data_IF_069213213429
#
_entry.id   IF_069213213429
#
_cell.length_a   1.000
_cell.length_b   1.000
_cell.length_c   1.000
_cell.angle_alpha   90.00
_cell.angle_beta   90.00
_cell.angle_gamma   90.00
#
_symmetry.space_group_name_H-M   'P 1'
#
loop_
_entity.id
_entity.type
_entity.pdbx_description
1 polymer ?
#
# COMPACT_ATOMS: atom_id res chain seq x y z
N UNK A 1 -5.21 -3.85 -12.82
CA UNK A 1 -6.08 -4.50 -12.33
C UNK A 1 -6.89 -3.39 -10.98
N UNK A 2 -6.34 -2.36 -10.67
CA UNK A 2 -7.68 -1.72 -9.55
C UNK A 2 -8.87 -1.40 -10.35
N UNK A 3 -8.00 -0.63 -12.04
CA UNK A 3 -9.50 -0.15 -12.81
C UNK A 3 -10.02 -1.48 -13.21
N UNK A 4 -10.12 -2.89 -13.55
CA UNK A 4 -10.87 -3.53 -13.48
C UNK A 4 -11.91 -4.04 -12.03
N UNK A 5 -11.40 -3.54 -11.05
CA UNK A 5 -12.37 -3.53 -10.11
C UNK A 5 -13.24 -1.84 -9.63
N UNK A 6 -13.27 -1.40 -10.76
CA UNK A 6 -14.15 -0.01 -11.05
C UNK A 6 -13.03 1.64 -10.43
N UNK A 7 -11.96 1.33 -10.10
CA UNK A 7 -11.16 2.33 -9.81
C UNK A 7 -10.99 3.38 -10.77
N UNK A 8 -10.76 4.86 -10.42
CA UNK A 8 -10.13 5.46 -11.03
C UNK A 8 -8.50 5.58 -10.83
N UNK A 9 -7.77 5.72 -11.65
CA UNK A 9 -6.18 5.40 -11.33
C UNK A 9 -5.58 7.05 -11.56
N UNK A 10 -4.93 7.36 -11.06
CA UNK A 10 -4.10 8.70 -11.65
C UNK A 10 -2.92 8.37 -11.17
N UNK A 11 -1.73 8.16 -11.97
CA UNK A 11 -0.23 8.26 -11.61
C UNK A 11 0.81 9.02 -11.40
N UNK A 12 1.58 9.75 -10.50
CA UNK A 12 2.44 10.21 -10.33
C UNK A 12 3.48 9.56 -10.43
N UNK A 13 4.61 9.86 -11.63
CA UNK A 13 6.13 9.24 -11.38
C UNK A 13 7.52 10.19 -10.85
N UNK A 14 8.23 9.41 -10.34
CA UNK A 14 9.40 9.84 -9.79
C UNK A 14 10.30 9.55 -11.14
N UNK A 15 11.59 10.80 -11.33
CA UNK A 15 12.13 10.85 -12.67
C UNK A 15 12.80 9.30 -12.82
N UNK A 16 13.35 8.30 -11.57
CA UNK A 16 13.91 6.99 -11.86
C UNK A 16 12.87 6.39 -12.14
N UNK A 17 11.70 6.57 -12.14
CA UNK A 17 10.43 5.42 -12.61
C UNK A 17 10.44 5.56 -13.76
N UNK A 18 10.24 6.76 -14.74
CA UNK A 18 10.46 7.11 -15.76
C UNK A 18 11.30 6.58 -16.76
N UNK A 19 12.61 6.38 -16.04
CA UNK A 19 13.58 5.51 -16.54
C UNK A 19 13.48 4.24 -17.10
N UNK A 20 12.26 3.31 -16.08
CA UNK A 20 12.26 2.22 -16.24
C UNK A 20 10.72 1.75 -17.05
N UNK A 21 9.61 2.83 -16.56
CA UNK A 21 8.71 2.71 -17.67
C UNK A 21 8.34 3.66 -18.26
N UNK A 22 7.84 3.76 -19.32
CA UNK A 22 7.82 5.58 -20.04
C UNK A 22 6.29 5.97 -19.50
N UNK A 23 5.90 7.08 -19.46
CA UNK A 23 4.91 8.03 -18.95
C UNK A 23 3.47 7.30 -19.57
N UNK A 24 3.84 7.28 -20.82
CA UNK A 24 2.83 6.76 -22.10
C UNK A 24 2.32 5.41 -21.83
N UNK A 25 3.22 4.79 -21.02
CA UNK A 25 2.56 3.84 -20.85
C UNK A 25 1.44 3.71 -20.03
N UNK A 26 1.85 4.19 -19.14
CA UNK A 26 0.96 4.71 -17.70
C UNK A 26 -0.04 5.52 -18.05
N UNK A 27 -0.53 6.55 -18.66
CA UNK A 27 -1.72 7.37 -19.76
C UNK A 27 -2.04 5.87 -20.29
N UNK A 28 -1.89 5.20 -21.00
CA UNK A 28 -2.35 4.48 -21.77
C UNK A 28 -2.81 3.93 -20.91
N UNK A 29 -2.25 3.04 -20.03
CA UNK A 29 -3.19 1.70 -19.19
C UNK A 29 -3.94 2.72 -18.14
N UNK A 30 -4.40 3.54 -17.94
CA UNK A 30 -4.93 4.44 -17.10
C UNK A 30 -5.90 5.40 -17.35
N UNK A 31 -5.89 5.65 -18.86
CA UNK A 31 -6.81 6.88 -19.72
C UNK A 31 -6.55 8.36 -18.80
N UNK A 32 -5.85 8.55 -18.16
CA UNK A 32 -5.44 9.63 -17.56
C UNK A 32 -4.18 10.16 -17.53
N UNK A 33 -3.97 11.73 -17.56
CA UNK A 33 -2.63 12.36 -17.53
C UNK A 33 -1.65 11.79 -16.46
N UNK A 34 -0.51 11.63 -16.94
CA UNK A 34 0.83 10.94 -15.78
C UNK A 34 1.43 12.26 -15.34
N UNK A 35 1.56 12.50 -14.01
CA UNK A 35 2.59 13.53 -13.39
C UNK A 35 3.64 13.23 -13.07
N UNK A 36 4.73 13.79 -14.10
CA UNK A 36 6.23 13.61 -13.91
C UNK A 36 6.66 14.89 -13.48
N UNK A 37 5.92 15.84 -13.21
CA UNK A 37 6.75 17.22 -12.32
C UNK A 37 5.58 18.02 -12.00
N UNK A 38 6.11 18.81 -10.83
CA UNK A 38 4.94 19.80 -10.06
C UNK A 38 4.91 20.99 -10.77
N UNK A 39 3.87 21.37 -11.63
CA UNK A 39 3.65 23.13 -12.38
C UNK A 39 2.91 23.95 -11.54
N UNK A 40 2.95 24.84 -11.86
CA UNK A 40 1.63 26.02 -11.95
C UNK A 40 0.43 25.87 -11.63
N UNK A 41 -0.09 24.26 -11.64
CA UNK A 41 -1.43 23.75 -11.93
C UNK A 41 -1.24 22.97 -10.58
N UNK A 42 -0.40 23.02 -9.40
CA UNK A 42 -0.80 22.35 -8.41
C UNK A 42 -1.34 21.24 -7.95
N UNK A 43 -0.65 20.30 -9.27
CA UNK A 43 -1.28 18.76 -9.07
C UNK A 43 -1.51 17.67 -8.37
N UNK A 44 -0.42 17.93 -6.98
CA UNK A 44 -0.63 17.22 -5.48
C UNK A 44 -1.89 18.14 -4.93
N UNK A 45 -1.92 19.22 -4.90
CA UNK A 45 -3.32 19.86 -4.52
C UNK A 45 -4.51 19.03 -4.98
N UNK A 46 -4.78 19.09 -6.28
CA UNK A 46 -5.32 18.73 -7.00
C UNK A 46 -6.18 17.34 -6.67
N UNK A 47 -5.16 16.46 -6.60
CA UNK A 47 -5.36 15.20 -6.68
C UNK A 47 -5.19 14.91 -5.60
N UNK A 48 -4.50 15.47 -3.99
CA UNK A 48 -5.49 15.03 -2.60
C UNK A 48 -5.56 16.03 -1.96
N UNK A 49 -5.30 17.21 -2.17
CA UNK A 49 -5.96 18.45 -1.02
C UNK A 49 -7.20 18.07 -0.43
N UNK A 50 -7.18 18.89 -0.11
CA UNK A 50 -8.76 19.48 0.63
C UNK A 50 -10.60 19.76 -0.27
N UNK A 51 -10.21 19.28 -1.92
CA UNK A 51 -11.03 19.10 -2.38
C UNK A 51 -12.15 18.25 -2.80
N UNK A 52 -13.50 18.61 -3.24
CA UNK A 52 -14.42 17.02 -3.14
C UNK A 52 -14.40 16.11 -4.33
N UNK A 53 -12.97 16.34 -5.16
CA UNK A 53 -13.05 15.36 -6.12
C UNK A 53 -11.44 14.82 -5.78
N UNK A 54 -10.73 14.83 -4.53
CA UNK A 54 -9.54 14.23 -4.48
C UNK A 54 -9.88 12.70 -4.27
N UNK A 55 -8.73 12.23 -4.03
CA UNK A 55 -8.54 10.78 -4.51
C UNK A 55 -8.85 10.06 -2.80
N UNK A 56 -9.64 8.75 -2.86
CA UNK A 56 -9.70 8.52 -1.73
C UNK A 56 -8.73 7.84 -1.19
N UNK A 57 -7.57 7.14 -1.58
CA UNK A 57 -6.17 6.90 -1.26
C UNK A 57 -5.11 7.13 -2.67
N UNK A 58 -4.04 7.02 -1.59
CA UNK A 58 -2.79 7.15 -2.20
C UNK A 58 -1.24 6.02 -1.84
N UNK A 59 -1.51 5.38 -2.90
CA UNK A 59 -0.50 3.99 -3.10
C UNK A 59 0.85 4.49 -3.89
N UNK A 60 1.56 3.91 -2.66
CA UNK A 60 2.92 4.19 -3.06
C UNK A 60 3.81 2.87 -3.18
N UNK A 61 3.84 2.36 -4.99
CA UNK A 61 3.79 1.12 -5.20
C UNK A 61 4.81 0.87 -6.61
N UNK A 62 6.25 0.46 -6.04
CA UNK A 62 7.12 0.50 -5.51
C UNK A 62 7.63 1.57 -4.53
N UNK A 63 7.70 1.53 -3.20
CA UNK A 63 8.55 2.33 -2.59
C UNK A 63 10.12 1.71 -2.11
N UNK A 64 10.62 2.57 -2.46
CA UNK A 64 12.20 2.42 -2.24
C UNK A 64 12.51 2.87 -0.75
N UNK A 65 13.93 2.24 0.26
CA UNK A 65 14.10 3.04 1.37
C UNK A 65 14.30 4.31 1.03
N UNK A 66 14.34 5.04 0.25
CA UNK A 66 14.90 6.46 -0.22
C UNK A 66 13.47 7.31 -0.19
N UNK A 67 12.78 6.52 -0.76
CA UNK A 67 11.61 6.92 -0.49
C UNK A 67 10.47 7.28 0.55
N UNK A 68 10.30 6.02 1.18
CA UNK A 68 10.26 5.66 2.62
C UNK A 68 10.71 6.78 3.78
N UNK A 69 12.50 6.69 3.80
CA UNK A 69 12.66 7.83 4.41
C UNK A 69 12.58 9.40 4.14
N UNK A 70 12.32 9.30 2.77
CA UNK A 70 12.14 11.39 2.51
C UNK A 70 10.53 11.50 3.35
N UNK A 71 9.53 10.45 3.01
CA UNK A 71 8.25 10.08 3.58
C UNK A 71 8.15 11.04 4.77
N UNK A 72 9.03 9.67 5.67
CA UNK A 72 9.00 9.63 7.28
C UNK A 72 9.43 11.17 7.37
N UNK A 73 10.50 11.49 6.95
CA UNK A 73 11.21 12.89 7.91
C UNK A 73 10.49 14.54 6.77
N UNK A 74 9.61 13.89 5.84
CA UNK A 74 8.68 15.49 5.50
C UNK A 74 9.71 16.13 4.60
N UNK A 75 10.44 15.39 3.77
CA UNK A 75 11.16 15.86 2.92
C UNK A 75 10.65 15.81 1.51
N UNK A 76 9.99 17.07 0.71
CA UNK A 76 9.04 17.19 -0.41
C UNK A 76 9.64 17.55 -1.67
N UNK A 77 10.61 16.77 -2.26
CA UNK A 77 11.47 17.12 -2.95
C UNK A 77 11.55 16.89 -4.76
N UNK A 78 10.41 15.44 -4.56
CA UNK A 78 10.04 15.28 -6.07
C UNK A 78 8.21 14.97 -5.32
N UNK A 79 7.93 15.10 -6.90
CA UNK A 79 6.53 15.24 -6.97
C UNK A 79 5.50 13.87 -6.22
N UNK A 80 6.12 13.03 -5.99
CA UNK A 80 5.53 11.49 -5.49
C UNK A 80 5.95 12.12 -3.83
N UNK A 81 6.63 12.40 -2.97
CA UNK A 81 6.54 12.84 -1.67
C UNK A 81 5.92 13.60 -1.65
N UNK A 82 5.60 14.82 -2.52
CA UNK A 82 4.77 16.13 -2.14
C UNK A 82 3.65 15.30 -2.24
N UNK A 83 3.10 14.66 -2.96
CA UNK A 83 1.46 14.35 -3.02
C UNK A 83 1.52 13.75 -1.71
N UNK A 84 2.75 12.78 -0.97
CA UNK A 84 2.41 12.49 0.01
C UNK A 84 2.37 12.99 1.06
N UNK A 85 3.15 13.76 1.16
CA UNK A 85 3.01 14.96 2.24
C UNK A 85 1.60 15.71 2.75
N UNK A 86 1.02 16.20 1.01
CA UNK A 86 -0.38 16.65 0.66
C UNK A 86 -1.15 15.90 1.35
N UNK A 87 -1.62 14.19 1.25
CA UNK A 87 -2.14 13.43 1.37
C UNK A 87 -2.17 13.21 2.91
N UNK A 88 -1.17 13.44 3.58
CA UNK A 88 -0.96 13.78 5.30
C UNK A 88 -1.84 14.73 5.67
N UNK A 89 -1.73 15.95 5.16
CA UNK A 89 -2.09 17.26 5.85
C UNK A 89 -3.76 16.92 5.09
N UNK A 90 -3.91 16.48 4.23
CA UNK A 90 -5.54 16.49 4.26
C UNK A 90 -6.21 15.01 4.81
N UNK A 91 -5.37 14.01 5.64
CA UNK A 91 -5.82 13.04 6.09
C UNK A 91 -6.67 11.70 4.97
N UNK A 92 -5.82 11.80 3.90
CA UNK A 92 -6.12 11.30 2.28
C UNK A 92 -5.02 9.55 3.04
N UNK A 93 -5.99 8.41 3.11
CA UNK A 93 -4.92 7.07 3.54
C UNK A 93 -4.36 6.87 2.47
N UNK A 94 -2.99 6.09 3.41
CA UNK A 94 -1.92 6.22 2.21
C UNK A 94 -1.51 4.14 2.79
N UNK A 95 -0.88 3.88 1.82
CA UNK A 95 -0.72 2.55 1.78
C UNK A 95 0.62 2.50 1.05
N UNK A 96 1.95 1.92 1.50
CA UNK A 96 3.32 1.91 0.98
C UNK A 96 3.66 0.43 1.08
N UNK A 97 3.94 0.34 0.05
CA UNK A 97 4.79 -0.93 -0.67
C UNK A 97 6.38 -1.53 -0.96
N UNK A 98 6.76 -1.40 -0.12
CA UNK A 98 8.04 -1.59 0.29
C UNK A 98 9.04 -2.64 -1.23
N UNK A 99 9.81 -2.07 -1.77
CA UNK A 99 10.72 -3.14 -2.49
C UNK A 99 12.11 -2.36 -2.63
N UNK A 100 13.24 -3.13 -1.47
CA UNK A 100 14.65 -2.90 -1.76
C UNK A 100 15.53 -3.97 -1.43
N UNK A 101 16.51 -4.09 -1.56
CA UNK A 101 17.65 -4.68 -1.06
C UNK A 101 17.43 -5.06 0.64
N UNK A 102 17.50 -6.46 0.93
CA UNK A 102 17.15 -7.19 2.40
C UNK A 102 17.92 -6.10 3.45
N UNK A 103 19.11 -6.09 3.30
CA UNK A 103 20.32 -5.03 3.97
C UNK A 103 19.42 -3.97 4.07
N UNK A 104 19.19 -3.06 3.06
CA UNK A 104 18.25 -2.02 3.23
C UNK A 104 17.34 -1.18 4.08
N UNK A 105 16.45 -2.96 4.14
CA UNK A 105 15.18 -3.16 4.80
C UNK A 105 15.38 -2.78 6.11
N UNK A 106 16.19 -3.97 6.44
CA UNK A 106 16.58 -4.38 7.64
C UNK A 106 18.02 -3.02 8.02
N UNK A 107 18.09 -2.03 7.34
CA UNK A 107 18.63 -0.63 8.17
C UNK A 107 17.92 -0.26 9.46
N UNK A 108 18.60 -0.05 10.60
CA UNK A 108 17.86 0.64 12.11
C UNK A 108 16.98 1.79 11.50
N UNK A 109 17.56 2.73 10.73
CA UNK A 109 16.69 4.16 10.55
C UNK A 109 15.58 3.66 9.21
N UNK A 110 15.75 2.90 8.42
CA UNK A 110 14.51 2.75 7.61
C UNK A 110 13.22 1.72 8.17
N UNK A 111 13.64 0.89 8.97
CA UNK A 111 12.82 0.21 9.91
C UNK A 111 12.01 0.82 10.98
N UNK A 112 13.13 2.02 11.64
CA UNK A 112 12.15 3.45 12.65
C UNK A 112 11.09 4.04 11.77
N UNK A 113 11.90 4.55 10.57
CA UNK A 113 11.21 5.67 9.76
C UNK A 113 9.49 4.50 9.31
N UNK A 114 9.81 3.44 8.91
CA UNK A 114 8.24 2.80 8.60
C UNK A 114 7.80 2.69 10.05
N UNK A 115 8.12 2.56 11.03
CA UNK A 115 7.14 2.67 12.35
C UNK A 115 6.78 3.72 12.64
N UNK A 116 7.38 4.80 12.57
CA UNK A 116 7.00 5.70 12.65
C UNK A 116 5.70 6.29 11.90
N UNK A 117 6.00 6.09 9.90
CA UNK A 117 5.15 6.09 9.06
C UNK A 117 3.82 4.56 9.50
N UNK A 118 3.55 4.67 10.06
CA UNK A 118 2.71 2.78 11.12
C UNK A 118 2.31 3.88 11.74
N UNK A 119 3.11 4.57 12.80
CA UNK A 119 1.91 5.04 14.08
C UNK A 119 1.37 6.41 13.42
N UNK A 120 1.69 6.87 12.31
CA UNK A 120 1.13 7.80 11.69
C UNK A 120 -0.53 7.59 10.49
N UNK A 121 -0.24 6.09 11.13
CA UNK A 121 -1.78 5.89 10.19
C UNK A 121 -1.60 4.92 8.89
N UNK A 122 -0.18 4.82 8.29
CA UNK A 122 0.23 4.60 6.86
C UNK A 122 0.27 2.73 6.97
N UNK A 123 -0.74 2.49 6.31
CA UNK A 123 -0.64 1.12 5.93
C UNK A 123 0.56 0.31 5.11
N UNK A 124 1.26 -0.63 5.88
CA UNK A 124 2.71 -1.44 4.69
C UNK A 124 2.14 -2.66 3.73
N UNK A 125 2.54 -2.87 2.58
CA UNK A 125 2.07 -4.04 2.29
C UNK A 125 3.16 -4.96 2.07
N UNK A 126 3.49 -6.17 2.80
CA UNK A 126 4.87 -6.79 2.81
C UNK A 126 5.91 -5.73 3.08
N UNK A 127 7.40 -6.13 2.56
CA UNK A 127 7.64 -6.71 1.29
C UNK A 127 7.68 -8.35 2.01
N UNK A 128 7.79 -9.03 0.84
CA UNK A 128 8.41 -10.62 0.60
C UNK A 128 9.91 -10.73 0.66
N UNK A 129 10.49 -11.13 2.04
CA UNK A 129 11.66 -11.52 1.88
C UNK A 129 12.15 -13.06 1.13
N UNK A 130 12.68 -12.68 0.08
CA UNK A 130 13.42 -14.06 -0.57
C UNK A 130 14.18 -13.93 -1.26
N UNK A 131 15.67 -14.81 -0.43
CA UNK A 131 17.12 -14.61 -2.16
C UNK A 131 17.45 -13.60 -1.43
N UNK A 132 17.35 -12.94 0.05
CA UNK A 132 18.11 -11.34 0.21
C UNK A 132 17.82 -10.32 -0.25
N UNK A 133 16.33 -10.11 -0.82
CA UNK A 133 15.80 -9.58 -1.30
C UNK A 133 14.14 -9.28 -0.88
N UNK A 134 14.21 -7.89 -0.17
CA UNK A 134 12.60 -7.92 0.10
C UNK A 134 12.04 -7.16 -1.40
N UNK A 135 11.52 -8.03 -1.85
CA UNK A 135 10.72 -8.11 -2.93
C UNK A 135 9.39 -7.54 -2.60
N UNK A 136 8.75 -6.57 -4.04
CA UNK A 136 7.53 -5.98 -3.82
C UNK A 136 6.45 -7.18 -3.37
N UNK A 137 5.39 -6.91 -2.18
CA UNK A 137 4.15 -7.74 -2.38
C UNK A 137 3.59 -8.22 -3.29
N UNK A 138 3.16 -9.62 -3.71
CA UNK A 138 1.91 -9.82 -5.23
C UNK A 138 1.01 -8.56 -5.22
N UNK A 139 0.34 -8.63 -6.28
CA UNK A 139 -0.35 -7.78 -6.79
C UNK A 139 -1.76 -8.03 -6.03
N UNK A 140 -1.75 -9.19 -5.95
CA UNK A 140 -3.05 -9.66 -5.37
C UNK A 140 -3.29 -9.17 -3.62
N UNK A 141 -2.06 -9.24 -3.10
CA UNK A 141 -1.92 -8.65 -2.41
C UNK A 141 -2.36 -7.21 -1.35
N UNK A 142 -1.88 -6.56 -2.69
CA UNK A 142 -2.05 -5.07 -2.85
C UNK A 142 -3.54 -4.70 -2.96
N UNK A 143 -3.91 -5.34 -4.33
CA UNK A 143 -5.25 -4.92 -4.59
C UNK A 143 -5.74 -5.88 -3.24
N UNK A 144 -6.00 -6.36 -2.41
CA UNK A 144 -6.68 -7.05 -1.15
C UNK A 144 -6.69 -5.45 -0.59
N UNK A 145 -5.05 -5.23 0.37
CA UNK A 145 -4.89 -4.02 1.11
C UNK A 145 -5.60 -2.87 0.27
N UNK A 146 -5.55 -2.52 -0.39
CA UNK A 146 -6.61 -1.45 -1.14
C UNK A 146 -7.71 -1.07 -0.97
N UNK A 147 -8.43 -2.33 -1.37
CA UNK A 147 -10.24 -2.82 -1.49
C UNK A 147 -10.09 -2.35 0.01
N UNK A 148 -9.78 -3.20 1.06
CA UNK A 148 -10.00 -2.92 1.98
C UNK A 148 -10.06 -1.94 2.84
N UNK A 149 -8.87 -0.49 2.57
CA UNK A 149 -8.96 0.05 2.90
C UNK A 149 -9.98 1.28 2.46
N UNK A 150 -10.41 0.57 1.14
CA UNK A 150 -11.63 2.32 0.70
C UNK A 150 -13.11 1.37 1.31
N UNK A 151 -13.07 -0.03 1.31
CA UNK A 151 -14.87 -0.13 1.16
C UNK A 151 -15.18 -0.81 2.66
N UNK A 152 -13.74 -0.87 2.96
CA UNK A 152 -14.26 -1.47 5.07
C UNK A 152 -14.92 -0.15 5.79
N UNK A 153 -16.05 -0.08 6.04
CA UNK A 153 -17.01 0.08 6.92
C UNK A 153 -16.73 -0.21 8.39
N UNK A 154 -16.01 0.56 9.51
CA UNK A 154 -15.82 0.05 10.63
C UNK A 154 -17.38 -0.48 11.57
N UNK A 155 -18.28 -0.77 10.80
CA UNK A 155 -19.60 -0.68 11.50
C UNK A 155 -19.49 -1.87 12.69
N UNK A 156 -18.65 -2.77 13.09
CA UNK A 156 -18.34 -3.63 14.26
C UNK A 156 -17.18 -2.63 15.16
N UNK A 157 -17.22 -1.69 14.86
CA UNK A 157 -15.98 -0.92 16.15
C UNK A 157 -17.22 -1.40 17.66
N UNK A 158 -16.04 -1.30 18.52
CA UNK A 158 -16.46 -1.63 19.84
C UNK A 158 -17.18 -3.03 20.27
N UNK A 159 -18.02 -3.69 19.18
CA UNK A 159 -18.31 -5.07 19.71
C UNK A 159 -17.36 -6.07 19.20
N UNK A 160 -17.50 -7.05 20.38
CA UNK A 160 -16.58 -8.16 20.80
C UNK A 160 -17.36 -9.38 19.67
N UNK A 161 -16.32 -9.92 18.78
CA UNK A 161 -16.79 -11.50 18.23
C UNK A 161 -16.00 -12.02 18.21
N UNK A 162 -16.66 -13.04 18.61
CA UNK A 162 -15.64 -14.77 19.13
C UNK A 162 -15.80 -15.07 17.60
N UNK A 163 -14.60 -15.74 17.34
CA UNK A 163 -14.71 -16.59 15.80
C UNK A 163 -13.79 -17.42 16.24
N UNK A 164 -14.38 -18.46 15.73
CA UNK A 164 -13.68 -20.19 15.82
C UNK A 164 -13.86 -20.72 14.27
N UNK A 165 -11.88 -21.20 14.16
CA UNK A 165 -11.67 -21.63 13.09
C UNK A 165 -11.23 -22.42 13.04
N UNK A 166 -10.74 -23.17 12.17
CA UNK A 166 -10.14 -25.08 12.11
C UNK A 166 -10.85 -25.82 11.84
N UNK A 167 -10.35 -26.80 11.88
CA UNK A 167 -10.79 -28.20 11.96
C UNK A 167 -11.71 -28.54 13.07
N UNK A 168 -12.18 -29.99 12.73
CA UNK A 168 -12.81 -30.41 14.04
C UNK A 168 -11.86 -31.75 14.04
N UNK A 169 -11.73 -32.48 15.35
CA UNK A 169 -10.95 -33.44 15.66
C UNK A 169 -11.68 -34.29 16.30
N UNK A 170 -11.89 -35.18 16.23
CA UNK A 170 -12.77 -36.65 17.00
C UNK A 170 -12.23 -37.77 17.18
N UNK A 171 -11.62 -37.92 18.54
CA UNK A 171 -10.42 -39.13 18.85
C UNK A 171 -11.42 -40.17 18.24
N UNK A 172 -11.50 -41.52 17.81
CA UNK A 172 -11.85 -42.67 17.36
C UNK A 172 -11.00 -43.71 18.90
N UNK A 173 -9.37 -43.25 18.96
CA UNK A 173 -8.60 -44.31 19.87
C UNK A 173 -7.29 -43.49 20.34
N UNK A 174 -6.21 -43.28 21.03
CA UNK A 174 -4.67 -42.76 21.33
C UNK A 174 -4.55 -42.30 20.18
N UNK A 175 -4.91 -43.13 18.81
CA UNK A 175 -3.73 -43.16 17.63
C UNK A 175 -4.59 -42.42 16.65
N UNK A 176 -5.86 -42.60 16.41
CA UNK A 176 -6.85 -42.69 15.23
C UNK A 176 -7.63 -41.40 15.50
N UNK A 177 -7.75 -40.54 14.70
CA UNK A 177 -8.61 -39.19 14.72
C UNK A 177 -9.81 -38.98 13.73
N UNK A 178 -10.43 -38.79 13.32
CA UNK A 178 -11.78 -38.12 12.77
C UNK A 178 -11.45 -36.62 12.54
N UNK A 179 -11.44 -36.43 11.50
CA UNK A 179 -11.29 -34.54 11.08
C UNK A 179 -12.24 -34.29 9.59
N UNK A 180 -12.04 -33.09 9.82
CA UNK A 180 -12.30 -32.31 8.33
C UNK A 180 -11.10 -31.82 7.61
N UNK A 181 -10.62 -31.57 6.51
CA UNK A 181 -9.82 -30.37 5.70
C UNK A 181 -10.01 -29.23 5.83
N UNK A 182 -10.07 -28.29 7.28
CA UNK A 182 -10.57 -27.14 6.97
C UNK A 182 -9.09 -26.29 7.55
N UNK A 183 -8.69 -25.46 6.32
CA UNK A 183 -7.75 -24.73 6.15
C UNK A 183 -8.02 -23.17 7.53
N UNK A 184 -9.25 -23.06 7.91
CA UNK A 184 -9.41 -21.94 9.09
C UNK A 184 -9.57 -20.43 8.05
N UNK A 185 -9.52 -20.48 6.78
CA UNK A 185 -9.49 -19.49 5.84
C UNK A 185 -10.66 -19.37 5.75
N UNK A 186 -11.16 -17.98 5.92
CA UNK A 186 -12.54 -17.31 5.70
C UNK A 186 -12.35 -16.45 5.37
#
# INVERSE_FOLDING_TARGET
ELMRHGTEVYTVMSAMAQKIIHPYLMEWATGNEVVTELTGKIEHVMLVGEGADKADLVLVAPATANTISKIACGIDDTPVTTVVSTAFGSATPIVIVPAMHESMYRHPVVTENIRKLQSLGTEFVGPRVEEGKAKMAETKEILEAVIRKLTVKKDLAKRKVLVTAGPTLEYIDPVRVITNKSSGKM
#
